data_IF_024762004677
#
_entry.id   IF_024762004677
#
_cell.length_a   1.000
_cell.length_b   1.000
_cell.length_c   1.000
_cell.angle_alpha   90.00
_cell.angle_beta   90.00
_cell.angle_gamma   90.00
#
_symmetry.space_group_name_H-M   'P 1'
#
loop_
_entity.id
_entity.type
_entity.pdbx_description
1 polymer ?
#
# COMPACT_ATOMS: atom_id res chain seq x y z
N UNK A 1 18.81 -31.47 -11.97
CA UNK A 1 17.92 -32.17 -10.69
C UNK A 1 17.53 -31.41 -9.40
N UNK A 2 18.65 -30.99 -8.75
CA UNK A 2 17.98 -30.32 -7.49
C UNK A 2 17.62 -28.72 -7.47
N UNK A 3 17.47 -28.57 -8.62
CA UNK A 3 16.94 -26.74 -8.87
C UNK A 3 15.67 -26.86 -9.83
N UNK A 4 15.09 -28.58 -10.15
CA UNK A 4 13.75 -28.00 -11.08
C UNK A 4 13.15 -29.04 -10.36
N UNK A 5 13.25 -29.57 -9.12
CA UNK A 5 12.33 -30.29 -8.59
C UNK A 5 11.63 -28.98 -7.48
N UNK A 6 12.16 -27.81 -6.96
CA UNK A 6 11.47 -27.42 -6.54
C UNK A 6 10.61 -25.85 -7.45
N UNK A 7 10.90 -26.26 -8.91
CA UNK A 7 10.58 -25.40 -9.85
C UNK A 7 9.31 -25.76 -10.10
N UNK A 8 8.92 -26.91 -10.26
CA UNK A 8 7.88 -28.14 -10.62
C UNK A 8 6.94 -27.94 -9.92
N UNK A 9 7.42 -28.22 -7.95
CA UNK A 9 6.27 -28.02 -7.05
C UNK A 9 5.58 -26.57 -7.24
N UNK A 10 6.22 -25.77 -7.44
CA UNK A 10 5.75 -24.49 -7.82
C UNK A 10 4.86 -23.95 -8.56
N UNK A 11 5.22 -24.53 -9.89
CA UNK A 11 4.06 -24.56 -10.95
C UNK A 11 2.86 -24.89 -10.05
N UNK A 12 3.02 -26.67 -10.26
CA UNK A 12 1.77 -27.41 -9.68
C UNK A 12 1.16 -26.91 -8.48
N UNK A 13 1.89 -26.40 -7.80
CA UNK A 13 1.48 -25.66 -6.54
C UNK A 13 -0.09 -24.53 -7.05
N UNK A 14 0.85 -23.79 -7.65
CA UNK A 14 0.07 -22.16 -8.29
C UNK A 14 -0.95 -22.89 -9.45
N UNK A 15 -0.75 -23.90 -10.06
CA UNK A 15 -1.83 -24.25 -10.86
C UNK A 15 -3.35 -25.18 -10.05
N UNK A 16 -2.54 -25.38 -9.21
CA UNK A 16 -3.86 -26.05 -8.20
C UNK A 16 -4.77 -25.08 -7.48
N UNK A 17 -3.79 -23.92 -6.73
CA UNK A 17 -4.46 -23.00 -6.50
C UNK A 17 -4.71 -22.08 -6.85
N UNK A 18 -4.73 -22.10 -8.21
CA UNK A 18 -5.90 -21.13 -9.27
C UNK A 18 -7.10 -21.78 -9.79
N UNK A 19 -6.89 -22.89 -9.91
CA UNK A 19 -8.03 -23.75 -10.35
C UNK A 19 -9.02 -23.82 -8.97
N UNK A 20 -8.78 -24.46 -7.93
CA UNK A 20 -9.75 -24.51 -6.77
C UNK A 20 -10.22 -23.07 -6.46
N UNK A 21 -9.43 -22.07 -6.43
CA UNK A 21 -10.02 -20.89 -5.83
C UNK A 21 -10.63 -19.93 -7.28
N UNK A 22 -10.63 -20.17 -8.29
CA UNK A 22 -11.31 -19.31 -9.19
C UNK A 22 -12.23 -20.62 -9.52
N UNK A 23 -12.38 -21.76 -9.92
CA UNK A 23 -13.56 -22.20 -10.10
C UNK A 23 -14.14 -23.20 -8.92
N UNK A 24 -13.62 -23.24 -8.06
CA UNK A 24 -14.41 -23.69 -6.93
C UNK A 24 -14.50 -24.94 -6.80
N UNK A 25 -13.51 -25.45 -7.02
CA UNK A 25 -12.85 -27.19 -7.68
C UNK A 25 -12.60 -27.48 -5.97
N UNK A 26 -13.34 -28.21 -5.53
CA UNK A 26 -12.67 -29.12 -4.44
C UNK A 26 -13.08 -28.24 -3.20
N UNK A 27 -13.94 -27.81 -2.44
CA UNK A 27 -13.93 -26.83 -1.61
C UNK A 27 -13.07 -27.03 -0.17
N UNK A 28 -13.14 -28.18 0.27
CA UNK A 28 -12.14 -28.70 1.20
C UNK A 28 -10.98 -28.68 1.19
N UNK A 29 -10.66 -28.45 0.03
CA UNK A 29 -8.84 -28.21 -0.58
C UNK A 29 -8.84 -26.35 -0.70
N UNK A 30 -9.90 -25.85 -1.40
CA UNK A 30 -9.51 -24.46 -0.39
C UNK A 30 -9.58 -24.06 0.08
N UNK A 31 -10.43 -24.83 1.10
CA UNK A 31 -10.60 -24.54 2.88
C UNK A 31 -9.05 -24.15 3.28
N UNK A 32 -8.38 -25.22 2.93
CA UNK A 32 -6.88 -25.27 3.54
C UNK A 32 -6.05 -24.42 2.97
N UNK A 33 -6.26 -24.67 1.61
CA UNK A 33 -4.98 -22.92 1.06
C UNK A 33 -5.31 -21.98 1.39
N UNK A 34 -6.86 -21.56 1.78
CA UNK A 34 -6.92 -20.37 2.67
C UNK A 34 -6.77 -20.27 3.72
N UNK A 35 -6.26 -21.35 4.70
CA UNK A 35 -5.62 -21.43 5.91
C UNK A 35 -3.67 -21.12 5.60
N UNK A 36 -3.86 -21.56 4.47
CA UNK A 36 -1.55 -21.70 4.38
C UNK A 36 -1.42 -20.25 3.90
N UNK A 37 -2.39 -19.52 3.25
CA UNK A 37 -2.57 -18.48 2.90
C UNK A 37 -2.67 -17.27 3.84
N UNK A 38 -3.24 -17.81 5.51
CA UNK A 38 -3.26 -16.85 6.05
C UNK A 38 -2.15 -16.58 7.03
N UNK A 39 -1.49 -18.76 7.30
CA UNK A 39 -0.03 -18.20 7.78
C UNK A 39 1.01 -17.88 7.24
N UNK A 40 0.85 -18.05 5.90
CA UNK A 40 2.18 -17.61 4.98
C UNK A 40 1.89 -15.86 5.34
N UNK A 41 0.85 -15.24 5.31
CA UNK A 41 0.81 -13.44 5.28
C UNK A 41 1.06 -13.41 6.87
N UNK A 42 0.87 -14.06 8.19
CA UNK A 42 1.58 -13.74 9.01
C UNK A 42 3.29 -14.31 8.77
N UNK A 43 3.55 -14.75 8.31
CA UNK A 43 5.30 -15.00 8.04
C UNK A 43 5.74 -13.85 7.19
N UNK A 44 5.08 -13.28 6.40
CA UNK A 44 5.49 -12.39 5.83
C UNK A 44 5.70 -10.83 6.73
N UNK A 45 4.44 -10.88 7.42
CA UNK A 45 4.82 -10.19 8.31
C UNK A 45 5.71 -10.03 9.51
N UNK A 46 6.40 -11.17 9.59
CA UNK A 46 6.96 -11.84 10.74
C UNK A 46 8.57 -11.37 10.05
N UNK A 47 8.69 -11.29 8.37
CA UNK A 47 10.04 -11.44 7.99
C UNK A 47 10.13 -9.50 7.74
N UNK A 48 8.95 -8.76 8.08
CA UNK A 48 8.92 -7.40 7.94
C UNK A 48 9.09 -6.92 9.36
N UNK A 49 8.82 -7.40 9.67
CA UNK A 49 9.68 -7.19 11.85
C UNK A 49 10.56 -7.47 11.68
N UNK A 50 11.42 -8.85 11.15
CA UNK A 50 12.51 -8.88 11.39
C UNK A 50 13.45 -7.78 10.56
N UNK A 51 13.36 -7.85 9.76
CA UNK A 51 14.24 -6.51 8.50
C UNK A 51 13.98 -5.72 8.73
N UNK A 52 12.69 -4.61 9.78
CA UNK A 52 12.81 -3.32 10.15
C UNK A 52 13.62 -3.37 11.60
N UNK A 53 13.71 -4.47 12.37
CA UNK A 53 14.60 -4.35 13.44
C UNK A 53 15.92 -4.49 12.86
N UNK A 54 16.31 -5.43 11.81
CA UNK A 54 17.94 -5.24 11.38
C UNK A 54 18.27 -3.80 11.04
N UNK A 55 17.22 -3.28 10.45
CA UNK A 55 17.75 -2.28 9.82
C UNK A 55 17.83 -0.92 10.60
N UNK A 56 16.80 -1.40 11.85
CA UNK A 56 16.71 0.12 13.03
C UNK A 56 17.44 -0.31 14.40
N UNK A 57 17.94 -1.69 14.53
CA UNK A 57 19.08 -1.99 15.31
C UNK A 57 20.80 -1.72 14.73
N UNK A 58 20.60 -1.97 13.55
CA UNK A 58 22.04 -1.69 12.87
C UNK A 58 22.26 0.34 12.98
N UNK A 59 21.34 0.85 12.84
CA UNK A 59 21.54 2.36 12.89
C UNK A 59 21.63 2.82 14.14
N UNK A 60 20.71 2.42 15.33
CA UNK A 60 21.10 2.46 16.58
C UNK A 60 23.12 1.85 17.31
N UNK A 61 23.25 0.84 16.40
CA UNK A 61 24.89 0.25 16.92
C UNK A 61 25.46 1.50 16.14
N UNK A 62 25.17 2.03 15.07
CA UNK A 62 26.02 2.53 14.16
C UNK A 62 26.16 4.46 14.83
N UNK A 63 25.24 4.65 15.71
CA UNK A 63 24.74 6.15 16.20
C UNK A 63 24.14 6.87 14.86
N UNK A 64 24.05 6.30 13.60
CA UNK A 64 23.26 7.27 12.35
C UNK A 64 22.05 8.31 13.04
N UNK A 65 22.01 8.96 11.59
CA UNK A 65 20.78 10.07 12.14
C UNK A 65 20.05 9.61 13.14
N UNK A 66 19.37 10.37 13.86
CA UNK A 66 18.27 9.76 14.20
C UNK A 66 17.95 8.26 14.94
N UNK A 67 18.64 7.79 15.45
CA UNK A 67 19.33 6.68 15.72
C UNK A 67 18.53 6.74 17.53
N UNK A 68 17.86 7.95 17.66
CA UNK A 68 17.11 7.86 19.23
C UNK A 68 15.75 7.93 18.88
N UNK A 69 15.42 8.22 17.61
CA UNK A 69 13.61 7.81 17.17
C UNK A 69 13.80 6.02 16.67
N UNK A 70 14.61 5.33 16.79
CA UNK A 70 15.32 4.60 16.04
C UNK A 70 14.99 3.74 17.26
N UNK A 71 15.15 4.16 18.04
CA UNK A 71 14.97 2.98 19.86
C UNK A 71 13.41 3.11 20.16
N UNK A 72 12.84 4.34 20.10
CA UNK A 72 11.21 4.81 20.15
C UNK A 72 10.65 3.61 19.13
N UNK A 73 10.78 4.02 17.82
CA UNK A 73 9.82 3.01 16.95
C UNK A 73 10.45 1.98 16.88
N UNK A 74 11.31 1.08 17.76
CA UNK A 74 11.54 -0.51 17.68
C UNK A 74 10.70 -0.75 19.69
N UNK A 75 10.64 0.06 20.45
CA UNK A 75 9.69 0.06 21.82
C UNK A 75 8.55 -0.03 21.44
N UNK A 76 7.70 0.77 20.65
CA UNK A 76 6.31 1.06 20.06
C UNK A 76 6.23 -0.31 19.32
N UNK A 77 6.61 -0.42 18.48
CA UNK A 77 6.73 -1.64 17.32
C UNK A 77 6.43 -2.43 18.68
N UNK A 78 7.30 -3.24 18.96
CA UNK A 78 7.37 -4.54 20.13
C UNK A 78 6.26 -4.70 21.32
N UNK A 79 6.23 -3.35 22.24
CA UNK A 79 4.99 -2.99 22.67
C UNK A 79 3.66 -3.70 22.36
N UNK A 80 3.54 -2.93 21.04
CA UNK A 80 2.45 -2.96 20.44
C UNK A 80 2.06 -4.55 20.19
N UNK A 81 3.06 -4.99 19.66
CA UNK A 81 2.80 -6.62 19.11
C UNK A 81 2.70 -7.50 20.27
N UNK A 82 3.21 -7.02 21.58
CA UNK A 82 3.22 -8.01 22.93
C UNK A 82 1.62 -7.46 23.52
N UNK A 83 1.45 -6.60 23.20
CA UNK A 83 -0.16 -5.90 23.91
C UNK A 83 -1.41 -6.87 22.63
N UNK A 84 -0.92 -6.88 21.73
CA UNK A 84 -1.69 -7.78 20.69
C UNK A 84 -2.07 -9.13 21.17
N UNK A 85 -0.62 -9.73 21.10
CA UNK A 85 -0.47 -11.33 21.21
C UNK A 85 -1.17 -11.56 22.78
N UNK A 86 -1.11 -10.53 23.91
CA UNK A 86 -1.76 -11.04 25.00
C UNK A 86 -2.77 -10.41 25.15
N UNK A 87 -3.62 -9.35 24.93
CA UNK A 87 -4.95 -8.80 24.78
C UNK A 87 -5.89 -9.49 23.54
N UNK A 88 -5.24 -9.28 22.46
CA UNK A 88 -5.97 -9.38 21.43
C UNK A 88 -6.16 -7.95 20.70
N UNK A 89 -6.79 -7.84 19.49
CA UNK A 89 -7.00 -6.40 18.62
C UNK A 89 -8.56 -5.89 19.02
N UNK A 90 -9.52 -6.19 19.76
CA UNK A 90 -10.46 -6.21 20.30
C UNK A 90 -10.39 -5.37 21.47
N UNK A 91 -9.42 -5.20 22.42
CA UNK A 91 -8.78 -4.65 23.30
C UNK A 91 -9.11 -3.28 23.08
N UNK A 92 -9.40 -2.35 24.36
CA UNK A 92 -9.81 -0.85 24.01
C UNK A 92 -8.73 -0.36 24.64
N UNK A 93 -7.84 -0.22 24.98
CA UNK A 93 -6.00 -0.03 25.13
C UNK A 93 -5.73 -0.09 23.87
N UNK A 94 -5.40 -1.74 23.14
CA UNK A 94 -5.25 -1.69 21.80
C UNK A 94 -5.35 -0.55 20.80
N UNK A 95 -7.06 -0.91 20.85
CA UNK A 95 -7.34 -0.35 19.70
C UNK A 95 -6.78 1.41 20.38
N UNK A 96 -7.27 2.10 21.45
CA UNK A 96 -6.54 3.24 21.63
C UNK A 96 -5.21 3.88 21.30
N UNK A 97 -4.15 2.71 21.16
CA UNK A 97 -2.85 3.01 21.22
C UNK A 97 -2.87 2.91 19.48
N UNK A 98 -3.30 1.92 19.05
CA UNK A 98 -3.89 2.28 17.69
C UNK A 98 -4.18 3.56 17.06
N UNK A 99 -4.97 4.07 17.30
CA UNK A 99 -5.88 5.39 17.09
C UNK A 99 -4.64 6.67 17.35
N UNK A 100 -4.00 6.55 18.92
CA UNK A 100 -3.68 7.32 18.89
C UNK A 100 -2.13 7.43 18.49
N UNK A 101 -1.59 6.34 17.55
CA UNK A 101 -0.48 6.71 16.75
C UNK A 101 -0.64 6.98 15.45
N UNK A 102 -1.64 6.05 14.76
CA UNK A 102 -1.63 5.81 13.15
C UNK A 102 -2.64 7.32 12.96
N UNK A 103 -3.92 8.06 13.57
CA UNK A 103 -4.43 9.17 13.35
C UNK A 103 -3.72 10.00 13.18
N UNK A 104 -3.07 11.14 14.52
CA UNK A 104 -1.50 11.79 14.26
C UNK A 104 -0.40 11.37 13.10
N UNK A 105 0.26 10.47 13.16
CA UNK A 105 0.89 10.02 11.91
C UNK A 105 0.40 10.21 10.07
N UNK A 106 -1.23 9.93 10.54
CA UNK A 106 -1.94 9.80 8.99
C UNK A 106 -1.83 11.62 8.81
N UNK A 107 -2.30 12.23 9.82
CA UNK A 107 -2.48 13.27 9.67
C UNK A 107 -1.00 14.15 9.27
N UNK A 108 0.09 14.00 9.67
CA UNK A 108 1.28 14.42 9.53
C UNK A 108 1.43 14.28 8.04
N UNK A 109 1.53 12.70 7.26
CA UNK A 109 1.71 12.98 6.09
C UNK A 109 0.61 13.71 5.30
N UNK A 110 -0.50 13.88 5.48
CA UNK A 110 -1.86 14.28 5.16
C UNK A 110 -1.40 15.95 4.72
N UNK A 111 -0.79 16.45 5.97
CA UNK A 111 -0.28 17.91 6.43
C UNK A 111 1.19 18.00 5.40
N UNK A 112 2.02 17.30 5.16
CA UNK A 112 3.30 17.54 4.45
C UNK A 112 2.57 17.67 2.97
N UNK A 113 1.52 16.44 2.43
CA UNK A 113 1.14 16.78 1.35
C UNK A 113 0.66 17.24 0.74
N UNK A 114 -0.14 18.19 1.67
CA UNK A 114 -1.01 19.11 1.07
C UNK A 114 0.03 20.42 0.86
N UNK A 115 1.22 20.80 1.60
CA UNK A 115 1.86 21.56 1.05
C UNK A 115 2.71 21.24 -0.34
N UNK A 116 3.38 20.27 -0.51
CA UNK A 116 3.71 19.14 -1.58
C UNK A 116 3.16 19.52 -3.19
N UNK A 117 1.71 18.89 -2.46
CA UNK A 117 0.73 19.11 -3.67
C UNK A 117 0.46 20.67 -3.83
N UNK A 118 0.14 21.86 -2.69
CA UNK A 118 -0.02 23.17 -3.46
C UNK A 118 1.24 23.62 -4.14
N UNK A 119 2.37 22.94 -3.56
CA UNK A 119 3.92 23.60 -3.80
C UNK A 119 3.91 23.12 -5.82
N UNK A 120 3.51 21.72 -5.90
CA UNK A 120 3.11 20.93 -7.41
C UNK A 120 2.92 21.94 -7.78
N UNK A 121 1.04 22.22 -7.66
CA UNK A 121 0.44 22.71 -8.39
C UNK A 121 0.92 23.86 -8.60
N UNK A 122 1.32 24.85 -7.84
CA UNK A 122 1.57 25.84 -8.03
C UNK A 122 2.73 25.77 -9.26
N UNK A 123 3.44 25.12 -9.16
CA UNK A 123 4.86 25.12 -10.54
C UNK A 123 4.10 24.42 -11.60
N UNK A 124 2.93 23.68 -11.53
CA UNK A 124 2.38 23.30 -12.72
C UNK A 124 1.26 24.05 -13.23
N UNK A 125 0.45 24.77 -12.59
CA UNK A 125 -0.25 25.86 -12.57
C UNK A 125 0.25 27.04 -13.57
N UNK A 126 1.53 26.63 -14.40
CA UNK A 126 1.98 27.52 -15.63
C UNK A 126 1.21 26.79 -16.89
N UNK A 127 0.29 27.45 -17.19
CA UNK A 127 -0.38 27.05 -18.20
C UNK A 127 0.59 27.37 -19.95
N UNK A 128 1.71 26.43 -19.65
CA UNK A 128 2.87 26.79 -20.66
C UNK A 128 2.60 25.42 -21.76
N UNK A 129 1.19 24.65 -21.90
CA UNK A 129 1.03 23.91 -22.81
C UNK A 129 -0.81 23.84 -22.98
N UNK A 130 -1.13 23.27 -23.59
CA UNK A 130 -2.39 22.83 -23.82
C UNK A 130 -3.45 22.16 -23.13
N UNK A 131 -2.43 20.86 -22.17
CA UNK A 131 -2.73 20.45 -21.94
C UNK A 131 -2.36 20.90 -19.80
N UNK A 132 -1.78 21.65 -20.16
CA UNK A 132 -1.15 22.03 -18.32
C UNK A 132 -2.73 23.04 -18.37
N UNK A 133 -3.10 23.95 -19.58
CA UNK A 133 -4.27 24.98 -19.41
C UNK A 133 -5.23 24.25 -19.02
N UNK A 134 -5.82 22.81 -19.39
CA UNK A 134 -6.62 22.03 -19.10
C UNK A 134 -7.14 21.47 -17.89
N UNK A 135 -5.60 20.95 -17.73
CA UNK A 135 -5.35 20.61 -15.97
C UNK A 135 -5.59 21.81 -14.90
N UNK A 136 -4.97 22.66 -15.14
CA UNK A 136 -5.29 24.03 -14.64
C UNK A 136 -7.03 24.67 -14.57
N UNK A 137 -7.60 24.48 -15.65
CA UNK A 137 -9.46 24.93 -15.50
C UNK A 137 -9.88 23.98 -14.41
N UNK A 138 -9.70 22.72 -15.00
CA UNK A 138 -10.23 21.59 -13.96
C UNK A 138 -9.67 21.63 -12.39
N UNK A 139 -8.46 22.15 -11.84
CA UNK A 139 -8.35 22.20 -10.53
C UNK A 139 -8.90 23.37 -10.19
N UNK A 140 -8.88 24.59 -10.74
CA UNK A 140 -9.63 26.11 -10.42
C UNK A 140 -11.03 25.45 -9.99
N UNK A 141 -12.33 25.04 -11.23
CA UNK A 141 -13.16 24.43 -10.82
C UNK A 141 -13.53 23.68 -9.63
N UNK A 142 -12.52 22.71 -9.46
CA UNK A 142 -12.39 22.13 -8.17
C UNK A 142 -12.12 22.29 -7.00
N UNK A 143 -11.27 23.51 -6.59
CA UNK A 143 -11.06 24.13 -5.67
C UNK A 143 -12.16 25.00 -5.23
N UNK A 144 -12.42 25.97 -6.01
CA UNK A 144 -13.63 26.58 -5.85
C UNK A 144 -15.10 25.97 -5.70
N UNK A 145 -15.35 24.83 -6.19
CA UNK A 145 -16.81 24.17 -6.27
C UNK A 145 -15.84 23.34 -4.25
N UNK A 146 -15.10 22.79 -3.50
CA UNK A 146 -15.13 22.11 -2.19
C UNK A 146 -14.42 23.41 -1.47
N UNK A 147 -14.18 24.50 -1.86
CA UNK A 147 -14.12 26.08 -0.69
C UNK A 147 -15.71 26.19 -0.02
N UNK A 148 -15.77 26.28 1.06
CA UNK A 148 -16.87 26.78 1.43
C UNK A 148 -17.57 28.15 1.15
N UNK A 149 -16.71 28.77 0.92
CA UNK A 149 -17.17 30.29 0.18
C UNK A 149 -17.83 29.94 -1.44
N UNK A 150 -16.98 29.16 -1.93
CA UNK A 150 -17.25 28.82 -3.40
C UNK A 150 -18.30 28.09 -3.80
N UNK A 151 -18.64 27.55 -2.84
CA UNK A 151 -20.38 26.59 -2.87
C UNK A 151 -21.48 27.82 -2.81
N UNK A 152 -21.25 28.47 -1.74
CA UNK A 152 -21.94 29.77 -1.50
C UNK A 152 -22.50 30.49 -2.36
N UNK A 153 -21.38 31.35 -3.10
CA UNK A 153 -21.09 32.26 -4.32
C UNK A 153 -21.26 31.67 -5.85
N UNK A 154 -21.23 30.34 -5.26
CA UNK A 154 -21.43 29.62 -7.01
C UNK A 154 -21.49 27.97 -7.24
N UNK A 155 -23.20 27.99 -6.81
CA UNK A 155 -23.55 26.55 -6.27
C UNK A 155 -22.97 25.54 -7.69
N UNK A 156 -23.52 26.19 -9.05
CA UNK A 156 -22.74 25.64 -10.47
C UNK A 156 -21.43 24.40 -10.30
N UNK A 157 -20.36 25.49 -9.43
CA UNK A 157 -19.19 25.05 -9.11
C UNK A 157 -19.26 23.27 -9.20
N UNK A 158 -20.26 23.64 -7.86
CA UNK A 158 -20.16 22.19 -7.05
C UNK A 158 -20.67 21.08 -7.55
N UNK A 159 -21.50 20.96 -8.88
CA UNK A 159 -21.99 19.84 -10.04
C UNK A 159 -21.02 19.61 -11.15
N UNK A 160 -19.55 20.29 -11.14
CA UNK A 160 -18.67 20.43 -12.20
C UNK A 160 -17.53 19.69 -11.28
N UNK A 161 -17.73 20.00 -10.02
CA UNK A 161 -16.74 19.58 -8.98
C UNK A 161 -17.11 17.79 -9.10
N UNK A 162 -17.97 17.97 -8.79
CA UNK A 162 -19.05 16.35 -8.34
C UNK A 162 -18.60 15.25 -10.27
N UNK A 163 -18.65 15.90 -10.96
CA UNK A 163 -18.52 15.37 -12.34
C UNK A 163 -17.14 14.86 -12.52
N UNK A 164 -16.05 16.06 -12.31
CA UNK A 164 -14.57 15.93 -12.44
C UNK A 164 -13.92 14.92 -11.20
N UNK A 165 -15.00 14.57 -10.40
CA UNK A 165 -14.05 13.98 -9.16
C UNK A 165 -14.57 12.63 -9.17
N UNK A 166 -16.06 12.18 -10.03
CA UNK A 166 -16.47 10.99 -9.72
C UNK A 166 -16.38 10.64 -11.15
N UNK A 167 -15.73 11.07 -12.46
CA UNK A 167 -15.74 10.30 -13.54
C UNK A 167 -14.35 10.60 -14.16
N UNK A 168 -13.48 11.52 -14.59
CA UNK A 168 -11.78 11.79 -14.96
C UNK A 168 -11.24 11.24 -13.72
N UNK A 169 -11.62 11.87 -12.23
CA UNK A 169 -10.64 11.92 -11.53
C UNK A 169 -10.33 9.73 -10.80
N UNK A 170 -11.54 9.61 -10.82
CA UNK A 170 -11.88 8.75 -10.33
C UNK A 170 -11.57 7.44 -11.60
N UNK A 171 -11.70 7.60 -12.96
CA UNK A 171 -11.02 7.11 -13.99
C UNK A 171 -8.99 7.00 -13.66
N UNK A 172 -9.04 7.94 -13.48
CA UNK A 172 -7.18 8.10 -13.54
C UNK A 172 -6.51 7.30 -12.11
N UNK A 173 -7.40 7.17 -10.63
CA UNK A 173 -7.39 6.17 -9.66
C UNK A 173 -7.20 4.81 -10.17
N UNK A 174 -8.25 4.54 -10.86
CA UNK A 174 -8.25 3.10 -11.52
C UNK A 174 -7.54 3.03 -12.06
N UNK A 175 -6.86 3.76 -13.09
CA UNK A 175 -5.92 2.94 -14.09
C UNK A 175 -4.51 3.12 -13.58
N UNK A 176 -4.31 3.71 -12.53
CA UNK A 176 -2.87 3.51 -11.34
C UNK A 176 -2.99 2.41 -10.72
N UNK A 177 -4.07 2.11 -9.85
CA UNK A 177 -4.66 0.69 -9.30
C UNK A 177 -4.20 -0.38 -9.68
N UNK A 178 -5.19 -0.13 -11.47
CA UNK A 178 -4.40 -1.62 -12.32
C UNK A 178 -3.43 -1.48 -13.15
N UNK A 179 -2.63 -0.60 -13.27
CA UNK A 179 -1.62 -0.82 -13.58
C UNK A 179 -0.57 -1.44 -12.76
N UNK A 180 -0.92 -0.97 -11.28
CA UNK A 180 -0.13 -1.43 -10.08
C UNK A 180 -0.39 -3.17 -9.70
N UNK A 181 -1.91 -3.34 -10.03
CA UNK A 181 -2.08 -5.04 -10.10
C UNK A 181 -1.70 -5.91 -11.26
N UNK A 182 -1.90 -5.11 -12.19
CA UNK A 182 -1.05 -5.85 -13.36
C UNK A 182 0.26 -6.01 -12.91
N UNK A 183 0.74 -5.09 -13.01
CA UNK A 183 2.59 -4.90 -12.36
C UNK A 183 2.66 -6.67 -11.76
N UNK A 184 2.32 -6.48 -10.77
CA UNK A 184 2.14 -7.91 -9.45
C UNK A 184 1.63 -8.93 -10.28
N UNK A 185 0.41 -9.01 -10.94
CA UNK A 185 0.14 -10.41 -12.26
C UNK A 185 1.61 -10.84 -12.90
N UNK A 186 1.83 -9.34 -14.01
CA UNK A 186 3.10 -9.90 -14.66
C UNK A 186 3.98 -10.45 -13.86
N UNK A 187 4.29 -9.70 -12.46
CA UNK A 187 5.67 -10.84 -11.70
C UNK A 187 5.23 -12.20 -11.31
N UNK A 188 3.90 -12.10 -10.83
CA UNK A 188 3.19 -13.79 -10.38
C UNK A 188 3.35 -14.67 -11.75
N UNK A 189 3.37 -14.21 -12.71
CA UNK A 189 3.20 -15.14 -13.98
C UNK A 189 4.74 -15.48 -14.30
N UNK A 190 5.71 -14.30 -14.01
CA UNK A 190 6.83 -15.10 -14.70
C UNK A 190 7.54 -15.46 -13.52
N UNK A 191 7.16 -15.34 -12.29
CA UNK A 191 7.51 -16.74 -11.09
C UNK A 191 6.66 -17.89 -11.97
N UNK A 192 5.67 -17.98 -11.86
CA UNK A 192 5.41 -19.36 -12.62
C UNK A 192 5.17 -20.20 -13.49
N UNK A 193 5.97 -19.02 -14.82
CA UNK A 193 6.70 -19.19 -16.09
C UNK A 193 7.96 -19.87 -15.65
N UNK A 194 8.78 -19.38 -14.85
CA UNK A 194 10.19 -19.81 -14.23
C UNK A 194 11.32 -18.60 -14.90
N UNK A 195 10.91 -18.14 -15.44
CA UNK A 195 11.33 -16.53 -15.63
C UNK A 195 12.50 -15.85 -14.32
N UNK A 196 11.44 -15.85 -13.32
CA UNK A 196 12.23 -15.31 -12.14
C UNK A 196 12.03 -16.25 -10.87
N UNK A 197 13.34 -16.41 -10.84
CA UNK A 197 13.36 -17.58 -9.67
C UNK A 197 13.90 -17.32 -8.37
N UNK A 198 13.01 -16.33 -7.35
CA UNK A 198 13.25 -15.98 -5.96
C UNK A 198 14.17 -16.53 -5.34
N UNK A 199 13.85 -17.96 -5.55
CA UNK A 199 14.47 -18.82 -4.49
C UNK A 199 15.88 -19.57 -4.79
N UNK A 200 15.88 -19.53 -6.14
CA UNK A 200 17.45 -19.87 -6.48
C UNK A 200 18.59 -19.28 -5.36
N UNK A 201 19.16 -19.67 -4.78
CA UNK A 201 20.46 -18.60 -4.29
C UNK A 201 21.47 -17.69 -5.27
N UNK A 202 20.99 -16.34 -4.91
CA UNK A 202 21.73 -15.32 -6.10
C UNK A 202 23.18 -16.11 -6.23
N UNK A 203 23.52 -16.50 -6.91
CA UNK A 203 24.86 -17.01 -7.58
C UNK A 203 24.93 -17.64 -9.07
N UNK A 204 24.36 -17.08 -9.89
CA UNK A 204 24.60 -17.09 -11.22
C UNK A 204 23.86 -16.15 -12.18
#
# INVERSE_FOLDING_TARGET
MKRSLPYSLTVVAAVVIMICVFFGVAPNVQQELDQWYVVSNAMVCAFGLVNLTSVHFRRIQRKEGEWDLSILLLVITYGYLILGLAKGPTDQLYSWIFNATAVPLGATFYALLAFYITSAAYRAFRAKTRDAAILLAAGIIVLLGKAPLGEYLLPVMGQWTSWIMDIPAVAAMRSVVFGATLGGLISAIRILLGFDRPYAAGGE
#
